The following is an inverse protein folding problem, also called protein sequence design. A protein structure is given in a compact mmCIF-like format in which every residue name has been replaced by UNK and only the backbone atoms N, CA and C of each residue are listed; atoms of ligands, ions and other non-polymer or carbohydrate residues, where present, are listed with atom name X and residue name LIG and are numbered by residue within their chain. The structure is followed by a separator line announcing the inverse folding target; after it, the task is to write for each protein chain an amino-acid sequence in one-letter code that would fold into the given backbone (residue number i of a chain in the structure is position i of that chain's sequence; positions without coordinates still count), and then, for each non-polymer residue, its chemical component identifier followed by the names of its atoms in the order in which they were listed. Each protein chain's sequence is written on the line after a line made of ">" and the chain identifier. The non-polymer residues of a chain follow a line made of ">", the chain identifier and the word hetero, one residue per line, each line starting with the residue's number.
data_IF_267038218778
#
_entry.id   IF_267038218778
#
_cell.length_a   1.000
_cell.length_b   1.000
_cell.length_c   1.000
_cell.angle_alpha   90.00
_cell.angle_beta   90.00
_cell.angle_gamma   90.00
#
_symmetry.space_group_name_H-M   'P 1'
#
loop_
_entity.id
_entity.type
_entity.pdbx_description
1 polymer ?
#
# COMPACT_ATOMS: atom_id res chain seq x y z
N UNK A 1 78.20 -39.12 -45.83
CA UNK A 1 77.50 -38.05 -46.23
C UNK A 1 76.19 -38.18 -46.46
N UNK A 2 75.40 -37.40 -45.89
CA UNK A 2 74.18 -36.84 -45.85
C UNK A 2 74.52 -35.53 -46.54
N UNK A 3 73.73 -35.17 -47.67
CA UNK A 3 73.83 -33.88 -48.68
C UNK A 3 73.55 -32.88 -47.77
N UNK A 4 74.03 -31.49 -48.41
CA UNK A 4 73.55 -30.44 -47.77
C UNK A 4 72.13 -30.42 -47.63
N UNK A 5 71.49 -30.25 -49.36
CA UNK A 5 69.97 -30.50 -49.22
C UNK A 5 68.98 -30.98 -48.61
N UNK A 6 69.47 -32.45 -47.76
CA UNK A 6 68.60 -33.10 -47.13
C UNK A 6 68.41 -32.33 -46.17
N UNK A 7 69.95 -31.81 -45.44
CA UNK A 7 69.56 -31.43 -44.33
C UNK A 7 69.35 -30.41 -43.89
N UNK A 8 69.02 -28.87 -44.93
CA UNK A 8 68.06 -27.98 -45.11
C UNK A 8 66.41 -28.54 -45.04
N UNK A 9 66.21 -29.69 -45.90
CA UNK A 9 64.95 -30.08 -46.00
C UNK A 9 64.24 -30.64 -44.62
N UNK A 10 65.30 -31.27 -43.71
CA UNK A 10 65.24 -31.72 -42.97
C UNK A 10 64.09 -30.74 -41.76
N UNK A 11 65.59 -29.88 -41.76
CA UNK A 11 65.61 -28.47 -40.98
C UNK A 11 64.12 -27.83 -41.04
N UNK A 12 63.71 -27.19 -42.36
CA UNK A 12 62.67 -26.72 -42.62
C UNK A 12 61.47 -27.21 -42.43
N UNK A 13 61.64 -29.21 -42.77
CA UNK A 13 60.28 -29.71 -42.25
C UNK A 13 60.22 -29.67 -40.74
N UNK A 14 61.15 -29.31 -40.10
CA UNK A 14 61.01 -29.26 -38.75
C UNK A 14 60.61 -27.89 -37.86
N UNK A 15 60.87 -27.12 -38.38
CA UNK A 15 61.03 -25.56 -38.24
C UNK A 15 59.27 -25.14 -38.97
N UNK A 16 58.56 -25.59 -39.49
CA UNK A 16 56.99 -25.54 -39.82
C UNK A 16 56.23 -26.65 -39.19
N UNK A 17 57.07 -27.81 -38.81
CA UNK A 17 56.05 -28.82 -37.97
C UNK A 17 56.18 -27.86 -36.28
N UNK A 18 57.23 -27.17 -36.29
CA UNK A 18 57.40 -26.20 -34.40
C UNK A 18 56.31 -24.71 -34.84
N UNK A 19 56.69 -24.71 -35.51
CA UNK A 19 55.45 -23.30 -35.68
C UNK A 19 53.55 -23.59 -36.31
N UNK A 20 53.90 -24.62 -36.49
CA UNK A 20 51.84 -25.53 -36.81
C UNK A 20 51.86 -25.46 -35.26
N UNK A 21 52.51 -26.24 -34.55
CA UNK A 21 52.79 -26.87 -33.00
C UNK A 21 51.87 -25.40 -32.35
N UNK A 22 53.02 -24.54 -32.41
CA UNK A 22 52.93 -23.30 -31.44
C UNK A 22 51.56 -22.55 -32.41
N UNK A 23 51.70 -22.51 -33.42
CA UNK A 23 49.85 -21.73 -33.49
C UNK A 23 48.27 -22.31 -33.41
N UNK A 24 48.90 -23.68 -33.16
CA UNK A 24 47.64 -24.53 -32.32
C UNK A 24 47.41 -24.09 -31.19
N UNK A 25 48.70 -24.41 -30.46
CA UNK A 25 48.40 -24.02 -29.14
C UNK A 25 48.44 -22.41 -28.58
N UNK A 26 48.38 -21.41 -30.02
CA UNK A 26 48.19 -20.01 -29.31
C UNK A 26 46.61 -20.04 -29.63
N UNK A 27 46.09 -20.81 -30.52
CA UNK A 27 44.63 -20.82 -30.95
C UNK A 27 43.83 -21.22 -29.62
N UNK A 28 44.20 -22.17 -29.47
CA UNK A 28 43.61 -23.11 -28.31
C UNK A 28 43.41 -22.33 -26.67
N UNK A 29 44.31 -21.49 -27.02
CA UNK A 29 44.52 -20.90 -25.54
C UNK A 29 43.34 -19.46 -25.86
N UNK A 30 43.50 -18.74 -26.99
CA UNK A 30 42.64 -17.75 -27.47
C UNK A 30 41.25 -17.96 -27.70
N UNK A 31 40.99 -19.44 -27.74
CA UNK A 31 39.70 -19.80 -27.58
C UNK A 31 38.96 -19.91 -25.88
N UNK A 32 39.97 -20.60 -25.25
CA UNK A 32 39.59 -20.74 -23.77
C UNK A 32 39.82 -19.59 -23.01
N UNK A 33 40.49 -18.56 -23.38
CA UNK A 33 40.46 -17.05 -22.99
C UNK A 33 39.09 -16.34 -23.06
N UNK A 34 38.25 -16.32 -24.29
CA UNK A 34 37.38 -16.11 -24.72
C UNK A 34 36.10 -16.40 -24.12
N UNK A 35 36.23 -17.84 -24.02
CA UNK A 35 34.97 -18.40 -23.71
C UNK A 35 34.94 -18.14 -22.05
N UNK A 36 36.14 -18.21 -21.04
CA UNK A 36 36.12 -18.02 -19.69
C UNK A 36 35.86 -16.20 -19.57
N UNK A 37 36.21 -15.86 -20.60
CA UNK A 37 35.70 -14.16 -20.24
C UNK A 37 34.50 -13.96 -20.44
N UNK A 38 33.70 -14.70 -21.78
CA UNK A 38 31.92 -14.54 -21.91
C UNK A 38 31.41 -15.27 -20.66
N UNK A 39 32.06 -16.40 -19.94
CA UNK A 39 31.34 -16.91 -18.49
C UNK A 39 31.13 -15.59 -17.68
N UNK A 40 32.38 -15.07 -17.39
CA UNK A 40 32.14 -14.62 -16.67
C UNK A 40 31.22 -13.06 -16.62
N UNK A 41 31.10 -12.47 -17.70
CA UNK A 41 29.99 -11.37 -18.51
C UNK A 41 28.63 -12.01 -18.23
N UNK A 42 28.63 -13.19 -18.45
CA UNK A 42 27.15 -14.18 -18.35
C UNK A 42 27.16 -13.87 -17.09
N UNK A 43 28.10 -14.52 -15.96
CA UNK A 43 27.97 -14.48 -14.58
C UNK A 43 27.46 -13.20 -13.96
N UNK A 44 28.31 -12.02 -14.19
CA UNK A 44 27.95 -10.87 -13.28
C UNK A 44 26.86 -10.31 -13.88
N UNK A 45 26.34 -10.56 -14.96
CA UNK A 45 24.82 -10.35 -15.80
C UNK A 45 24.04 -10.89 -14.52
N UNK A 46 23.79 -12.39 -14.31
CA UNK A 46 23.13 -13.06 -13.49
C UNK A 46 22.94 -12.33 -11.97
N UNK A 47 24.07 -11.70 -11.95
CA UNK A 47 24.16 -11.74 -10.17
C UNK A 47 23.47 -10.18 -9.80
N UNK A 48 23.39 -9.25 -11.27
CA UNK A 48 23.33 -7.85 -11.33
C UNK A 48 21.44 -7.72 -11.37
N UNK A 49 20.91 -8.69 -12.20
CA UNK A 49 19.64 -9.17 -12.30
C UNK A 49 18.86 -9.50 -11.77
N UNK A 50 19.96 -10.68 -10.62
CA UNK A 50 19.01 -10.90 -9.52
C UNK A 50 18.93 -9.86 -8.38
N UNK A 51 19.86 -9.01 -7.90
CA UNK A 51 20.41 -8.17 -7.01
C UNK A 51 19.03 -7.10 -7.03
N UNK A 52 19.17 -6.79 -8.56
CA UNK A 52 17.85 -5.92 -8.89
C UNK A 52 16.66 -6.40 -8.73
N UNK A 53 16.17 -7.59 -9.06
CA UNK A 53 15.11 -8.12 -8.37
C UNK A 53 14.70 -8.83 -7.01
N UNK A 54 15.45 -8.64 -6.42
CA UNK A 54 15.50 -8.49 -5.16
C UNK A 54 15.23 -7.11 -4.47
N UNK A 55 15.57 -6.00 -4.81
CA UNK A 55 15.31 -4.78 -4.62
C UNK A 55 13.68 -4.86 -5.02
N UNK A 56 13.69 -4.97 -5.74
CA UNK A 56 12.46 -5.17 -6.41
C UNK A 56 11.17 -5.32 -5.30
N UNK A 57 11.35 -6.90 -5.30
CA UNK A 57 10.68 -7.63 -4.17
C UNK A 57 10.74 -7.20 -2.93
N UNK A 58 11.83 -7.09 -1.90
CA UNK A 58 12.32 -6.52 -0.70
C UNK A 58 11.79 -5.07 -0.34
N UNK A 59 11.84 -4.15 -1.68
CA UNK A 59 11.72 -2.85 -0.96
C UNK A 59 10.60 -2.08 -2.25
N UNK A 60 11.07 -2.36 -2.76
CA UNK A 60 10.13 -1.48 -4.10
C UNK A 60 8.85 -1.54 -4.12
N UNK A 61 8.22 -2.82 -4.25
CA UNK A 61 6.71 -3.60 -4.05
C UNK A 61 6.30 -2.67 -2.86
N UNK A 62 6.80 -3.19 -1.80
CA UNK A 62 6.21 -3.05 -0.59
C UNK A 62 6.05 -1.77 -0.16
N UNK A 63 6.76 -0.61 -0.25
CA UNK A 63 6.83 1.04 -0.47
C UNK A 63 5.99 1.26 -1.14
N UNK A 64 5.53 0.87 -2.81
CA UNK A 64 4.78 1.08 -3.44
C UNK A 64 3.03 0.78 -3.17
N UNK A 65 3.05 0.06 -2.41
CA UNK A 65 1.69 -0.56 -1.75
C UNK A 65 1.41 0.11 -0.80
N UNK A 66 2.45 0.38 0.33
CA UNK A 66 2.00 1.59 1.34
C UNK A 66 1.76 2.90 0.75
N UNK A 67 2.37 3.58 0.16
CA UNK A 67 2.09 5.00 -0.74
C UNK A 67 0.55 4.43 -1.26
N UNK A 68 0.28 3.75 -2.12
CA UNK A 68 -1.01 3.40 -2.81
C UNK A 68 -2.20 3.28 -1.40
N UNK A 69 -1.64 2.47 -0.50
CA UNK A 69 -2.51 2.55 0.76
C UNK A 69 -2.70 4.59 1.64
N UNK A 70 -2.01 4.44 1.55
CA UNK A 70 -1.50 6.10 1.90
C UNK A 70 -2.15 6.96 1.16
N UNK A 71 -2.67 7.21 -0.37
CA UNK A 71 -3.70 7.44 -1.38
C UNK A 71 -4.60 7.39 -0.46
N UNK A 72 -5.36 5.88 -0.77
CA UNK A 72 -6.88 5.64 -0.46
C UNK A 72 -6.95 6.17 0.55
N UNK A 73 -6.26 6.28 1.60
CA UNK A 73 -6.97 7.07 2.86
C UNK A 73 -6.99 8.63 2.96
N UNK A 74 -5.79 9.51 2.26
CA UNK A 74 -5.73 10.47 1.85
C UNK A 74 -7.38 10.77 1.03
N UNK A 75 -7.41 9.93 -0.01
CA UNK A 75 -8.95 10.35 -0.85
C UNK A 75 -10.18 9.63 0.06
N UNK A 76 -10.26 9.63 1.24
CA UNK A 76 -11.54 9.45 1.91
C UNK A 76 -12.25 7.85 1.51
N UNK A 77 -11.30 6.95 0.56
CA UNK A 77 -12.24 6.17 0.21
C UNK A 77 -11.87 4.95 1.68
N UNK A 78 -12.13 5.28 2.60
CA UNK A 78 -12.06 4.85 4.08
C UNK A 78 -13.69 3.36 3.92
N UNK A 79 -14.30 3.90 3.22
CA UNK A 79 -14.99 2.72 3.27
C UNK A 79 -15.54 1.72 2.34
N UNK A 80 -14.66 1.58 1.48
CA UNK A 80 -14.07 0.48 0.78
C UNK A 80 -13.00 -0.63 1.10
N UNK A 81 -12.49 -0.31 1.75
CA UNK A 81 -11.81 -1.26 2.68
C UNK A 81 -12.57 -2.33 4.12
N UNK A 82 -13.46 -3.13 3.16
CA UNK A 82 -14.07 -4.05 4.00
C UNK A 82 -12.99 -4.67 5.19
N UNK A 83 -13.92 -5.25 5.88
CA UNK A 83 -13.22 -6.38 7.23
C UNK A 83 -12.28 -7.40 6.92
N UNK A 84 -11.69 -7.45 5.20
CA UNK A 84 -10.71 -8.46 5.23
C UNK A 84 -10.00 -8.39 6.16
N UNK A 85 -9.91 -8.94 7.27
CA UNK A 85 -8.79 -9.58 7.93
C UNK A 85 -8.27 -10.56 6.79
N UNK A 86 -6.98 -9.37 6.34
CA UNK A 86 -6.22 -9.92 5.62
C UNK A 86 -5.15 -10.59 6.93
N UNK A 87 -5.53 -11.52 6.78
CA UNK A 87 -4.35 -12.44 7.26
C UNK A 87 -2.82 -12.72 6.30
N UNK A 88 -2.60 -11.24 6.49
CA UNK A 88 -1.13 -11.19 6.14
C UNK A 88 -0.13 -12.48 6.27
N UNK A 89 -0.19 -14.02 6.13
CA UNK A 89 0.60 -14.42 6.21
C UNK A 89 1.85 -14.02 6.23
N UNK A 90 2.68 -13.97 7.11
CA UNK A 90 3.83 -13.61 7.45
C UNK A 90 4.96 -13.55 6.39
N UNK A 91 5.47 -12.34 5.27
CA UNK A 91 6.60 -12.49 4.97
C UNK A 91 7.72 -11.93 5.77
N UNK A 92 8.55 -13.21 6.29
CA UNK A 92 9.94 -12.81 7.19
C UNK A 92 10.97 -12.09 6.33
N UNK A 93 10.82 -11.74 5.19
CA UNK A 93 11.44 -11.00 4.91
C UNK A 93 12.20 -9.91 4.35
N UNK A 94 10.72 -8.88 4.67
CA UNK A 94 10.61 -7.84 4.81
C UNK A 94 11.80 -7.22 5.83
N UNK A 95 12.39 -5.90 5.89
CA UNK A 95 13.15 -4.78 6.70
C UNK A 95 11.92 -4.67 7.75
N UNK A 96 12.33 -4.68 8.85
CA UNK A 96 12.03 -4.17 10.49
C UNK A 96 11.70 -3.04 10.33
N UNK A 97 11.93 -1.83 9.26
CA UNK A 97 11.70 -0.78 9.00
C UNK A 97 10.28 -0.26 8.03
N UNK A 98 10.03 -1.24 7.02
CA UNK A 98 9.05 -1.17 6.42
C UNK A 98 8.11 -1.96 7.37
N UNK A 99 8.46 -2.81 7.82
CA UNK A 99 7.13 -3.69 8.74
C UNK A 99 6.55 -2.16 10.42
N UNK A 100 7.87 -1.42 10.22
CA UNK A 100 6.92 -0.56 11.57
C UNK A 100 6.44 0.75 10.59
N UNK A 101 6.29 1.17 9.82
CA UNK A 101 6.08 2.18 8.75
C UNK A 101 4.74 1.23 8.31
N UNK A 102 4.41 0.27 8.09
CA UNK A 102 3.42 -0.16 7.66
C UNK A 102 2.31 -0.64 8.74
N UNK A 103 3.22 -0.81 10.23
CA UNK A 103 2.10 -1.41 11.56
C UNK A 103 1.56 0.27 11.67
N UNK A 104 2.77 1.10 12.23
CA UNK A 104 2.39 2.41 12.50
C UNK A 104 1.27 3.16 11.59
N UNK A 105 1.41 2.61 10.36
CA UNK A 105 0.20 3.34 9.30
C UNK A 105 -1.69 2.72 9.48
N UNK A 106 -1.33 1.72 9.59
CA UNK A 106 -2.40 0.68 10.03
C UNK A 106 -3.05 1.15 11.70
N UNK A 107 -2.08 1.40 12.25
CA UNK A 107 -3.01 2.29 13.59
C UNK A 107 -3.36 3.60 13.12
N UNK A 108 -2.72 4.29 12.85
CA UNK A 108 -2.96 5.43 12.71
C UNK A 108 -4.67 5.46 11.71
N UNK A 109 -4.48 4.36 10.78
CA UNK A 109 -6.32 4.17 9.93
C UNK A 109 -6.69 3.80 11.05
N UNK A 110 -6.87 2.88 11.61
CA UNK A 110 -7.73 1.94 12.27
C UNK A 110 -7.99 3.64 13.88
N UNK A 111 -7.24 4.49 13.85
CA UNK A 111 -7.52 5.46 15.02
C UNK A 111 -8.71 6.49 13.99
N UNK A 112 -7.92 6.88 13.36
CA UNK A 112 -8.98 7.71 11.91
C UNK A 112 -10.37 7.24 11.95
N UNK A 113 -10.26 6.10 11.63
CA UNK A 113 -11.58 5.11 11.31
C UNK A 113 -12.38 5.34 13.20
N UNK A 114 -11.60 4.99 13.79
CA UNK A 114 -12.23 5.15 15.52
C UNK A 114 -12.71 6.45 15.30
N UNK A 115 -12.36 7.46 15.07
CA UNK A 115 -12.37 8.71 15.55
C UNK A 115 -13.70 9.31 14.61
N UNK A 116 -14.08 8.71 13.26
CA UNK A 116 -14.79 8.90 12.78
C UNK A 116 -16.70 8.02 14.01
N UNK A 117 -16.10 7.76 14.55
CA UNK A 117 -17.76 7.40 15.22
C UNK A 117 -17.59 8.28 16.12
N UNK A 118 -17.02 9.41 16.46
CA UNK A 118 -17.68 11.02 17.50
C UNK A 118 -17.33 12.02 16.42
N UNK A 119 -17.24 11.97 14.70
CA UNK A 119 -16.86 13.04 14.57
C UNK A 119 -17.77 12.94 13.09
N UNK A 120 -18.61 14.00 12.70
CA UNK A 120 -19.57 13.47 11.42
C UNK A 120 -18.83 13.01 10.58
N UNK A 121 -18.99 12.52 9.81
CA UNK A 121 -17.91 12.10 8.58
C UNK A 121 -18.02 13.12 7.79
N UNK A 122 -18.66 14.13 7.26
CA UNK A 122 -18.63 15.01 6.38
C UNK A 122 -17.42 15.96 6.99
N UNK A 123 -17.70 16.11 8.09
CA UNK A 123 -16.58 16.99 8.82
C UNK A 123 -14.83 16.89 8.45
N UNK A 124 -15.22 15.21 8.73
CA UNK A 124 -13.76 14.49 8.35
C UNK A 124 -13.44 14.68 6.91
N UNK A 125 -14.05 14.10 6.26
CA UNK A 125 -13.97 14.40 4.99
C UNK A 125 -13.10 15.67 4.47
N UNK A 126 -14.42 17.00 4.67
CA UNK A 126 -14.01 18.21 4.29
C UNK A 126 -12.24 18.42 5.03
N UNK A 127 -11.91 18.14 5.83
CA UNK A 127 -11.25 18.61 6.85
C UNK A 127 -9.45 18.03 5.76
N UNK A 128 -9.97 16.69 5.46
CA UNK A 128 -9.09 15.52 4.93
C UNK A 128 -8.67 16.01 3.49
N UNK A 129 -10.17 16.67 2.60
CA UNK A 129 -9.54 16.66 1.33
C UNK A 129 -8.81 18.66 1.03
N UNK A 130 -9.14 19.38 2.39
CA UNK A 130 -8.74 20.69 1.96
C UNK A 130 -7.19 20.33 2.38
N UNK A 131 -6.76 19.59 3.36
CA UNK A 131 -5.32 19.29 3.74
C UNK A 131 -5.00 20.56 4.50
N UNK A 132 -6.15 20.89 5.39
CA UNK A 132 -5.89 21.84 6.29
C UNK A 132 -6.37 21.65 8.27
N UNK A 133 -5.45 21.79 9.00
CA UNK A 133 -5.82 21.84 10.46
C UNK A 133 -7.27 21.98 10.65
N UNK A 134 -8.02 21.94 11.52
CA UNK A 134 -9.41 22.37 12.02
C UNK A 134 -9.48 23.46 12.52
N UNK A 135 -9.75 24.91 12.00
CA UNK A 135 -9.55 26.07 12.51
C UNK A 135 -11.22 26.36 12.98
N UNK A 136 -11.25 26.87 14.34
CA UNK A 136 -12.46 27.49 14.86
C UNK A 136 -12.67 28.91 14.39
N UNK A 137 -13.70 28.63 13.01
CA UNK A 137 -14.32 29.88 12.20
C UNK A 137 -15.60 29.99 12.74
N UNK A 138 -16.44 31.62 12.22
CA UNK A 138 -17.43 31.87 12.23
C UNK A 138 -17.91 32.17 11.29
N UNK A 139 -18.95 31.03 10.24
CA UNK A 139 -19.54 31.75 9.42
C UNK A 139 -20.84 31.42 9.13
N UNK A 140 -21.14 31.95 8.27
CA UNK A 140 -22.71 32.45 8.57
C UNK A 140 -23.32 31.48 7.13
N UNK A 141 -24.45 30.61 7.57
CA UNK A 141 -25.01 29.63 6.58
C UNK A 141 -26.53 29.43 6.82
N UNK A 142 -27.07 29.71 5.44
CA UNK A 142 -28.68 29.21 5.93
C UNK A 142 -28.55 27.39 5.82
N UNK A 143 -29.51 26.84 7.27
CA UNK A 143 -29.77 25.78 7.31
C UNK A 143 -30.69 25.29 7.86
N UNK A 144 -31.06 24.06 7.89
CA UNK A 144 -31.99 23.65 8.34
C UNK A 144 -32.31 22.55 9.42
N UNK A 145 -32.31 22.39 10.71
CA UNK A 145 -32.20 22.04 11.91
C UNK A 145 -33.42 20.82 11.82
N UNK A 146 -32.89 19.51 12.35
CA UNK A 146 -34.30 18.17 12.57
C UNK A 146 -34.36 18.13 13.84
N UNK A 147 -35.41 17.46 14.49
CA UNK A 147 -35.29 16.58 15.55
C UNK A 147 -35.93 15.55 15.34
N UNK A 148 -35.71 14.49 16.47
CA UNK A 148 -36.68 13.09 16.31
C UNK A 148 -36.51 13.11 17.05
N UNK A 149 -37.34 12.41 18.19
CA UNK A 149 -37.16 11.38 19.33
C UNK A 149 -38.25 10.46 19.14
N UNK A 150 -38.34 9.00 20.05
CA UNK A 150 -39.14 8.44 20.17
C UNK A 150 -40.38 8.43 21.21
N UNK A 151 -41.63 8.09 20.05
CA UNK A 151 -42.49 8.21 21.14
C UNK A 151 -43.09 7.42 22.39
N UNK A 152 -43.52 7.82 23.12
CA UNK A 152 -43.09 6.95 24.68
C UNK A 152 -41.84 6.12 25.28
N UNK A 153 -41.07 7.13 24.90
CA UNK A 153 -39.66 6.05 24.84
C UNK A 153 -39.22 6.08 26.82
N UNK A 154 -39.76 6.90 27.60
CA UNK A 154 -39.47 6.73 28.79
C UNK A 154 -40.29 5.15 28.95
N UNK A 155 -41.81 5.29 29.03
CA UNK A 155 -42.33 3.96 28.76
C UNK A 155 -41.95 2.90 28.75
N UNK A 156 -41.36 2.90 27.52
CA UNK A 156 -40.70 1.83 26.54
C UNK A 156 -39.17 1.19 27.41
N UNK A 157 -38.73 1.81 28.00
CA UNK A 157 -37.22 1.90 28.51
C UNK A 157 -37.55 1.43 29.86
N UNK A 158 -38.47 1.62 30.49
CA UNK A 158 -38.94 1.53 31.98
C UNK A 158 -39.11 0.18 32.46
N UNK A 159 -40.03 -0.13 31.01
CA UNK A 159 -40.12 -1.94 31.02
C UNK A 159 -39.12 -2.92 30.62
N UNK A 160 -37.87 -2.51 30.20
CA UNK A 160 -37.04 -3.34 28.79
C UNK A 160 -35.69 -3.24 30.31
N UNK A 161 -34.77 -4.39 29.91
CA UNK A 161 -33.73 -4.80 30.55
C UNK A 161 -32.26 -3.77 29.91
N UNK A 162 -32.01 -3.14 30.31
CA UNK A 162 -30.60 -2.24 30.04
C UNK A 162 -30.32 -2.69 28.46
N UNK A 163 -29.97 -3.96 28.23
CA UNK A 163 -29.38 -4.68 27.07
C UNK A 163 -30.54 -4.71 25.78
N UNK A 164 -31.47 -4.69 26.00
CA UNK A 164 -33.12 -4.52 25.14
C UNK A 164 -33.04 -3.32 24.47
N UNK A 165 -33.11 -2.36 25.92
CA UNK A 165 -33.00 -0.40 25.65
C UNK A 165 -32.00 0.02 24.91
N UNK A 166 -30.65 -1.05 24.66
CA UNK A 166 -29.45 -0.60 24.32
C UNK A 166 -29.80 -0.93 22.64
N UNK A 167 -30.07 -1.99 22.32
CA UNK A 167 -30.49 -2.95 21.28
C UNK A 167 -31.55 -1.95 20.14
N UNK A 168 -32.59 -1.75 20.99
CA UNK A 168 -33.36 -0.30 20.65
C UNK A 168 -33.06 0.62 19.86
N UNK A 169 -32.41 1.64 20.89
CA UNK A 169 -31.39 2.95 20.24
C UNK A 169 -30.70 2.60 19.50
N UNK A 170 -29.94 1.43 19.79
CA UNK A 170 -28.97 1.32 18.66
C UNK A 170 -29.29 1.00 17.18
N UNK A 171 -30.98 0.53 16.95
CA UNK A 171 -31.08 0.14 15.53
C UNK A 171 -32.18 1.39 15.38
N UNK A 172 -32.60 2.15 16.12
CA UNK A 172 -33.44 3.69 15.98
C UNK A 172 -32.52 4.59 14.91
N UNK A 173 -31.41 4.68 15.99
CA UNK A 173 -30.27 5.49 15.57
C UNK A 173 -29.47 5.44 14.26
N UNK A 174 -29.42 3.64 14.00
CA UNK A 174 -28.59 3.01 12.65
C UNK A 174 -29.70 3.51 11.32
N UNK A 175 -30.91 3.25 11.65
CA UNK A 175 -31.94 3.74 10.51
C UNK A 175 -32.22 4.78 10.45
N UNK A 176 -32.84 5.84 11.26
CA UNK A 176 -32.40 7.13 11.52
C UNK A 176 -31.35 7.95 10.69
N UNK A 177 -29.98 7.72 11.00
CA UNK A 177 -28.92 8.20 10.34
C UNK A 177 -28.65 8.15 8.95
N UNK A 178 -29.23 6.93 9.09
CA UNK A 178 -29.09 6.10 7.23
C UNK A 178 -29.83 7.05 6.78
N UNK A 179 -31.04 7.09 7.00
CA UNK A 179 -32.25 7.89 6.36
C UNK A 179 -31.75 9.50 6.21
N UNK A 180 -30.82 9.91 6.92
CA UNK A 180 -30.63 11.25 7.32
C UNK A 180 -29.33 11.65 6.31
N UNK A 181 -28.76 10.55 6.43
CA UNK A 181 -27.10 10.05 5.25
C UNK A 181 -27.80 10.29 3.68
N UNK A 182 -28.44 9.28 3.95
CA UNK A 182 -29.31 9.02 2.05
C UNK A 182 -29.88 10.49 1.79
N UNK A 183 -30.52 11.42 2.41
CA UNK A 183 -31.33 12.77 1.80
C UNK A 183 -29.68 14.54 1.92
N UNK A 184 -28.73 13.66 2.60
CA UNK A 184 -27.66 14.75 2.24
C UNK A 184 -27.92 15.70 3.83
N UNK A 185 -28.31 14.66 5.23
CA UNK A 185 -28.44 15.22 6.12
C UNK A 185 -26.86 15.11 7.05
N UNK A 186 -26.69 15.89 7.90
CA UNK A 186 -25.43 14.98 8.89
C UNK A 186 -25.62 15.40 10.06
N UNK A 187 -25.90 14.24 10.83
CA UNK A 187 -25.87 13.72 12.36
C UNK A 187 -25.33 14.91 12.94
N UNK A 188 -25.07 15.58 13.57
CA UNK A 188 -24.81 16.32 14.36
C UNK A 188 -23.95 15.51 16.51
N UNK A 189 -25.85 15.34 16.91
CA UNK A 189 -25.40 14.43 17.92
C UNK A 189 -26.98 13.87 18.44
N UNK A 190 -26.54 12.87 19.14
CA UNK A 190 -27.64 12.12 20.05
C UNK A 190 -28.25 12.96 21.52
N UNK A 191 -29.19 13.24 21.81
CA UNK A 191 -29.71 13.90 22.96
C UNK A 191 -30.59 12.37 23.68
N UNK A 192 -30.32 12.36 24.51
CA UNK A 192 -31.19 10.89 24.99
C UNK A 192 -31.77 9.71 24.15
N UNK A 193 -33.14 9.82 23.47
CA UNK A 193 -33.33 9.21 22.44
C UNK A 193 -33.83 10.60 21.46
N UNK A 194 -32.96 11.39 21.66
CA UNK A 194 -33.56 12.14 20.44
C UNK A 194 -32.53 12.45 19.51
N UNK A 195 -32.79 12.59 18.12
CA UNK A 195 -31.32 12.88 16.64
C UNK A 195 -31.52 14.56 16.84
N UNK A 196 -30.20 14.98 16.88
CA UNK A 196 -30.25 16.78 15.92
C UNK A 196 -29.69 16.18 14.53
N UNK A 197 -29.83 16.46 13.59
CA UNK A 197 -28.89 16.65 12.06
C UNK A 197 -29.40 17.80 11.70
N UNK A 198 -28.13 18.38 10.85
CA UNK A 198 -28.55 19.40 9.98
C UNK A 198 -28.24 19.02 9.01
N UNK A 199 -29.30 20.13 8.05
CA UNK A 199 -29.02 20.41 6.42
C UNK A 199 -28.35 21.68 5.54
N UNK A 200 -27.61 21.26 5.05
CA UNK A 200 -26.64 22.81 4.55
C UNK A 200 -25.32 22.91 5.04
N UNK A 201 -24.98 22.61 6.02
CA UNK A 201 -23.73 22.25 6.27
C UNK A 201 -23.24 21.15 6.95
N UNK A 202 -21.80 20.84 6.57
CA UNK A 202 -20.84 21.72 6.33
C UNK A 202 -20.50 21.83 4.91
N UNK A 203 -21.36 20.82 4.15
CA UNK A 203 -21.31 21.76 2.66
C UNK A 203 -23.04 22.00 2.68
N UNK A 204 -22.83 23.23 1.89
CA UNK A 204 -24.10 23.79 1.21
C UNK A 204 -25.32 22.95 0.38
N UNK A 205 -26.50 22.80 0.85
CA UNK A 205 -27.35 22.03 -0.18
C UNK A 205 -27.46 22.11 -1.61
N UNK A 206 -27.14 21.36 -2.85
CA UNK A 206 -27.72 22.00 -4.50
C UNK A 206 -28.84 22.63 -4.02
#
# INVERSE_FOLDING_TARGET
>A
DISADELNAQTTSVAVLLDRAAAEYEAEMSMITTVVVIGIILSGITLLTKDLTFLSRNLLKPLRALADDMESVAQLQLAGVSNTEEDDEWNDKETSEIQLIRRTFRNMKKAIKSWGKYVPWPVVQLLLRANVEAKLEVNEMEVSIFFSDIANFTTIVESLPPESSLLLLSRYFNDMSKVIDDHGGVVLEFIGDAIQSIYGAPLPNE
#
